data_IF_607500153779
#
_entry.id   IF_607500153779
#
_cell.length_a   1.000
_cell.length_b   1.000
_cell.length_c   1.000
_cell.angle_alpha   90.00
_cell.angle_beta   90.00
_cell.angle_gamma   90.00
#
_symmetry.space_group_name_H-M   'P 1'
#
loop_
_entity.id
_entity.type
_entity.pdbx_description
1 polymer ?
#
# COMPACT_ATOMS: atom_id res chain seq x y z
N UNK A 1 -10.21 -7.85 5.85
CA UNK A 1 -8.90 -7.43 5.17
C UNK A 1 -8.78 -5.88 5.30
N UNK A 2 -7.70 -5.13 5.87
CA UNK A 2 -7.60 -3.84 6.39
C UNK A 2 -6.46 -3.47 6.21
N UNK A 3 -7.14 -2.40 5.52
CA UNK A 3 -6.00 -1.04 4.94
C UNK A 3 -5.62 0.12 6.00
N UNK A 4 -4.13 0.03 6.55
CA UNK A 4 -3.63 0.75 7.56
C UNK A 4 -2.64 1.77 6.62
N UNK A 5 -2.93 3.17 7.13
CA UNK A 5 -2.06 3.89 7.04
C UNK A 5 -1.33 4.62 8.64
N UNK A 6 -0.01 4.22 8.21
CA UNK A 6 0.77 4.76 9.10
C UNK A 6 1.91 6.12 8.34
N UNK A 7 1.97 6.89 9.52
CA UNK A 7 3.24 7.80 9.34
C UNK A 7 4.49 7.23 10.18
N UNK A 8 5.88 7.64 9.31
CA UNK A 8 7.02 6.89 9.35
C UNK A 8 8.02 7.97 10.07
N UNK A 9 7.26 9.02 9.25
CA UNK A 9 8.14 10.54 9.70
C UNK A 9 7.91 11.30 9.48
N UNK A 10 7.62 12.71 9.98
CA UNK A 10 7.17 14.26 9.54
C UNK A 10 6.77 14.27 7.59
N UNK A 11 7.21 13.76 6.76
CA UNK A 11 6.51 14.02 5.97
C UNK A 11 6.64 12.69 4.91
N UNK A 12 6.71 11.04 5.74
CA UNK A 12 6.57 9.85 4.76
C UNK A 12 5.65 8.96 5.13
N UNK A 13 5.20 9.17 4.44
CA UNK A 13 3.12 8.14 4.88
C UNK A 13 3.27 7.00 4.45
N UNK A 14 3.26 5.98 4.92
CA UNK A 14 3.33 4.45 4.34
C UNK A 14 1.45 3.61 4.51
N UNK A 15 0.95 2.83 3.42
CA UNK A 15 0.10 2.38 3.35
C UNK A 15 0.16 0.55 3.05
N UNK A 16 -0.47 -0.22 3.61
CA UNK A 16 -0.58 -1.74 3.45
C UNK A 16 -1.84 -1.97 2.85
N UNK A 17 -2.15 -2.60 2.26
CA UNK A 17 -3.42 -2.67 0.82
C UNK A 17 -3.07 -4.38 0.37
N UNK A 18 -3.92 -5.26 -0.11
CA UNK A 18 -3.88 -6.47 -1.16
C UNK A 18 -4.18 -5.63 -2.50
N UNK A 19 -2.97 -6.21 -3.00
CA UNK A 19 -2.83 -5.73 -4.38
C UNK A 19 -4.52 -6.27 -5.62
N UNK A 20 -5.08 -6.91 -5.23
CA UNK A 20 -6.54 -7.35 -5.68
C UNK A 20 -7.44 -5.68 -5.27
N UNK A 21 -7.35 -4.65 -4.59
CA UNK A 21 -7.78 -3.60 -4.32
C UNK A 21 -7.77 -2.67 -5.26
N UNK A 22 -8.06 -2.91 -6.90
CA UNK A 22 -7.87 -2.16 -7.94
C UNK A 22 -8.41 -0.76 -7.81
N UNK A 23 -9.18 -0.44 -7.17
CA UNK A 23 -10.30 0.59 -6.33
C UNK A 23 -9.26 1.18 -5.73
N UNK A 24 -8.29 0.84 -4.48
CA UNK A 24 -7.90 1.59 -3.64
C UNK A 24 -6.45 1.72 -4.36
N UNK A 25 -5.59 1.17 -5.38
CA UNK A 25 -4.63 1.36 -6.11
C UNK A 25 -4.71 2.61 -6.73
N UNK A 26 -5.74 2.62 -7.71
CA UNK A 26 -6.22 3.79 -8.31
C UNK A 26 -6.25 5.23 -7.50
N UNK A 27 -6.58 4.88 -6.51
CA UNK A 27 -6.67 6.00 -5.25
C UNK A 27 -5.11 6.87 -4.86
N UNK A 28 -4.50 5.50 -4.38
CA UNK A 28 -3.30 5.66 -3.98
C UNK A 28 -2.12 6.04 -4.69
N UNK A 29 -2.27 6.19 -6.44
CA UNK A 29 -1.89 6.20 -7.80
C UNK A 29 -2.32 8.14 -7.55
N UNK A 30 -3.64 8.17 -7.48
CA UNK A 30 -3.88 9.75 -7.45
C UNK A 30 -3.33 10.41 -6.52
N UNK A 31 -3.21 10.11 -5.16
CA UNK A 31 -2.41 10.85 -4.62
C UNK A 31 -0.58 10.90 -4.04
N UNK A 32 -0.07 10.11 -5.34
CA UNK A 32 0.52 10.50 -5.55
C UNK A 32 1.84 8.80 -4.29
N UNK A 33 0.79 8.59 -4.02
CA UNK A 33 1.57 7.45 -3.54
C UNK A 33 2.67 6.14 -4.69
N UNK A 34 3.36 5.83 -4.49
CA UNK A 34 4.23 4.84 -5.09
C UNK A 34 4.55 3.27 -4.53
N UNK A 35 4.46 2.13 -5.19
CA UNK A 35 4.54 0.66 -4.51
C UNK A 35 6.32 0.57 -4.42
N UNK A 36 6.55 0.22 -2.52
CA UNK A 36 7.86 0.36 -2.43
C UNK A 36 8.51 -0.81 -1.46
N UNK A 37 7.14 -1.77 -1.85
CA UNK A 37 7.28 -3.31 -1.51
C UNK A 37 6.01 -4.27 -1.82
N UNK A 38 6.13 -5.44 -2.15
CA UNK A 38 5.23 -6.53 -2.41
C UNK A 38 5.63 -7.71 -1.67
N UNK A 39 4.56 -8.23 -1.24
CA UNK A 39 4.57 -9.83 -0.43
C UNK A 39 3.95 -10.53 -0.84
N UNK A 40 4.12 -12.17 -1.56
CA UNK A 40 2.77 -12.71 -1.90
C UNK A 40 3.14 -13.81 -0.41
N UNK A 41 1.53 -13.82 0.05
CA UNK A 41 1.24 -14.67 1.01
C UNK A 41 0.47 -15.34 0.79
N UNK A 42 0.27 -16.56 1.27
CA UNK A 42 -0.92 -17.54 1.16
C UNK A 42 -1.65 -17.78 2.22
N UNK A 43 -3.25 -17.48 2.00
CA UNK A 43 -4.16 -17.56 2.83
C UNK A 43 -4.80 -18.18 2.79
N UNK A 44 -5.43 -19.61 3.23
CA UNK A 44 -6.40 -20.62 3.03
C UNK A 44 -6.46 -20.82 1.69
N UNK A 45 -5.37 -21.50 0.82
CA UNK A 45 -4.88 -21.57 0.12
C UNK A 45 -5.14 -20.91 -1.25
N UNK A 46 -5.67 -19.12 -1.10
CA UNK A 46 -5.33 -18.73 -1.93
C UNK A 46 -4.33 -17.45 -1.70
N UNK A 47 -3.45 -17.58 -2.82
CA UNK A 47 -2.04 -16.51 -3.01
C UNK A 47 -2.51 -15.19 -2.97
N UNK A 48 -2.47 -14.10 -1.97
CA UNK A 48 -2.71 -13.03 -2.12
C UNK A 48 -1.43 -12.17 -2.59
N UNK A 49 -1.19 -10.62 -2.69
CA UNK A 49 -0.23 -10.16 -2.79
C UNK A 49 -0.51 -8.75 -2.01
N UNK A 50 0.13 -8.63 -0.80
CA UNK A 50 0.21 -7.81 0.19
C UNK A 50 1.40 -6.76 -0.37
N UNK A 51 1.07 -5.66 -0.47
CA UNK A 51 1.96 -4.09 -1.33
C UNK A 51 1.43 -2.88 -0.17
N UNK A 52 2.90 -2.74 0.14
CA UNK A 52 3.29 -1.60 1.03
C UNK A 52 3.52 -0.10 -0.15
N UNK A 53 2.63 1.09 -0.24
CA UNK A 53 2.82 1.92 -0.70
C UNK A 53 3.26 3.16 0.34
N UNK A 54 4.65 4.11 -0.28
CA UNK A 54 4.96 5.26 0.51
C UNK A 54 4.50 6.70 -0.22
N UNK A 55 4.09 7.67 0.16
CA UNK A 55 4.07 8.87 -0.31
C UNK A 55 5.04 9.22 0.74
N UNK A 56 6.25 10.59 0.05
CA UNK A 56 7.03 11.33 0.45
C UNK A 56 6.07 12.94 -0.08
N UNK A 57 5.81 13.67 1.03
CA UNK A 57 5.82 14.84 1.06
C UNK A 57 6.93 15.83 0.82
N UNK A 58 6.97 16.04 -0.60
CA UNK A 58 8.38 17.20 -0.53
C UNK A 58 7.59 18.26 -0.37
N UNK A 59 8.99 19.17 0.27
CA UNK A 59 8.31 20.62 0.44
C UNK A 59 8.40 21.32 -0.73
#
# INVERSE_FOLDING_TARGET
MTISLRKLSDRVYYLTTNGDLHTARALYEKFGFAIVHQVKKQYSGYELVDETWERSLLS
#
